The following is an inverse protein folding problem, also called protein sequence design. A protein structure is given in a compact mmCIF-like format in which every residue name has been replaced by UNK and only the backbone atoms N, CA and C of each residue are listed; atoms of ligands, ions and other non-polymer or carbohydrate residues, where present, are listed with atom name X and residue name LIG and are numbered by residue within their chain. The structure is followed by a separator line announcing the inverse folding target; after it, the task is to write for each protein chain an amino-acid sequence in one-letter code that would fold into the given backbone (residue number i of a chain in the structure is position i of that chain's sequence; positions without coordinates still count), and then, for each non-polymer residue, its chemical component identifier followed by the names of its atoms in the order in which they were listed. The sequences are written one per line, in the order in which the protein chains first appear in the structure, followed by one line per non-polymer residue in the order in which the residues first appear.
data_IF_500735620470
#
_entry.id   IF_500735620470
#
_cell.length_a   1.000
_cell.length_b   1.000
_cell.length_c   1.000
_cell.angle_alpha   90.00
_cell.angle_beta   90.00
_cell.angle_gamma   90.00
#
_symmetry.space_group_name_H-M   'P 1'
#
loop_
_entity.id
_entity.type
_entity.pdbx_description
1 polymer ?
#
# COMPACT_ATOMS: atom_id res chain seq x y z
N UNK A 1 13.08 7.09 9.29
CA UNK A 1 13.24 5.23 9.77
C UNK A 1 12.64 4.85 8.28
N UNK A 2 13.53 4.02 7.69
CA UNK A 2 12.78 2.76 6.11
C UNK A 2 12.65 1.90 7.01
N UNK A 3 11.25 1.46 6.29
CA UNK A 3 10.20 0.30 7.48
C UNK A 3 9.74 -0.20 5.98
N UNK A 4 9.43 -1.42 6.49
CA UNK A 4 7.86 -1.97 5.71
C UNK A 4 7.12 -1.45 6.14
N UNK A 5 5.96 -0.96 5.09
CA UNK A 5 4.61 -0.70 6.21
C UNK A 5 3.83 -2.16 6.22
N UNK A 6 3.83 -2.74 5.67
CA UNK A 6 3.29 -4.25 6.09
C UNK A 6 3.03 -4.89 7.69
N UNK A 7 4.67 -4.41 8.29
CA UNK A 7 4.60 -4.39 9.35
C UNK A 7 4.90 -3.59 10.53
N UNK A 8 3.84 -3.05 10.72
CA UNK A 8 3.06 -1.46 11.26
C UNK A 8 4.02 -0.81 12.17
N UNK A 9 4.57 -2.07 12.74
CA UNK A 9 5.70 -1.84 13.91
C UNK A 9 7.08 -0.23 13.97
N UNK A 10 7.39 -0.59 13.18
CA UNK A 10 8.34 0.38 12.30
C UNK A 10 8.15 1.99 12.11
N UNK A 11 6.16 2.04 11.92
CA UNK A 11 6.25 3.53 11.46
C UNK A 11 5.68 3.45 12.86
N UNK A 12 4.74 3.06 13.53
CA UNK A 12 4.72 3.03 15.18
C UNK A 12 5.83 3.73 15.75
N UNK A 13 7.01 2.83 15.99
CA UNK A 13 8.18 3.72 16.06
C UNK A 13 8.91 5.26 15.99
N UNK A 14 8.71 4.88 14.64
CA UNK A 14 9.12 6.55 13.97
C UNK A 14 7.80 7.64 14.07
N UNK A 15 6.80 7.60 14.97
CA UNK A 15 6.40 8.18 14.83
C UNK A 15 6.26 8.77 16.24
N UNK A 16 6.41 7.74 17.30
CA UNK A 16 6.73 7.65 18.70
C UNK A 16 8.11 8.90 18.87
N UNK A 17 9.52 8.50 17.95
CA UNK A 17 10.50 8.78 18.34
C UNK A 17 10.19 10.63 17.21
N UNK A 18 8.96 11.02 16.74
CA UNK A 18 9.00 11.56 15.79
C UNK A 18 9.66 11.81 14.63
N UNK A 19 10.40 10.72 14.08
CA UNK A 19 11.43 10.66 12.61
C UNK A 19 10.07 10.45 11.53
N UNK A 20 10.77 11.36 10.12
CA UNK A 20 10.34 11.01 8.88
C UNK A 20 10.37 9.08 8.18
N UNK A 21 9.52 8.98 8.07
CA UNK A 21 9.29 7.36 7.87
C UNK A 21 9.84 7.74 6.12
N UNK A 22 9.96 6.48 5.71
CA UNK A 22 10.20 5.97 4.35
C UNK A 22 9.54 4.18 4.09
N UNK A 23 9.17 4.56 3.62
CA UNK A 23 8.11 2.93 3.25
C UNK A 23 8.96 2.30 2.12
N UNK A 24 9.04 1.57 2.03
CA UNK A 24 9.30 -0.04 1.23
C UNK A 24 9.02 -0.96 1.01
N UNK A 25 8.02 -1.43 -0.10
CA UNK A 25 7.43 -2.35 -0.64
C UNK A 25 6.98 -2.38 -2.31
N UNK A 26 6.45 -3.37 -2.31
CA UNK A 26 5.59 -3.70 -3.67
C UNK A 26 4.38 -2.93 -3.91
N UNK A 27 3.60 -2.89 -2.53
CA UNK A 27 2.26 -2.53 -2.44
C UNK A 27 1.68 -3.04 -1.05
N UNK A 28 0.32 -2.99 -0.98
CA UNK A 28 -0.32 -3.67 0.40
C UNK A 28 -1.45 -4.35 -0.21
N UNK A 29 -1.30 -5.36 0.59
CA UNK A 29 -2.76 -6.09 0.61
C UNK A 29 -3.73 -5.09 0.71
N UNK A 30 -5.17 -5.25 0.10
CA UNK A 30 -6.51 -4.61 0.23
C UNK A 30 -6.55 -3.37 -0.41
N UNK A 31 -5.20 -2.78 -1.03
CA UNK A 31 -5.25 -1.29 -1.43
C UNK A 31 -5.13 -0.02 -0.34
N UNK A 32 -4.67 -0.28 1.21
CA UNK A 32 -4.60 0.46 2.59
C UNK A 32 -3.66 1.32 1.86
N UNK A 33 -2.67 1.25 1.10
CA UNK A 33 -1.95 1.80 0.37
C UNK A 33 -2.02 3.33 -0.05
N UNK A 34 -3.66 3.02 -1.23
CA UNK A 34 -4.27 3.92 -2.00
C UNK A 34 -4.98 4.87 -0.81
N UNK A 35 -5.13 3.95 -0.03
CA UNK A 35 -6.41 5.40 0.80
C UNK A 35 -5.28 5.75 1.94
N UNK A 36 -4.43 5.44 2.31
CA UNK A 36 -3.02 6.13 3.42
C UNK A 36 -2.65 7.42 2.17
N UNK A 37 -2.55 6.91 0.75
CA UNK A 37 -1.74 8.18 0.19
C UNK A 37 -2.85 8.54 -0.33
N UNK A 38 -4.30 8.72 -0.53
CA UNK A 38 -5.61 9.73 -1.03
C UNK A 38 -5.16 9.17 -2.56
N UNK A 39 -4.76 8.51 -3.07
CA UNK A 39 -4.17 8.15 -4.84
C UNK A 39 -5.84 7.41 -4.94
N UNK A 40 -6.22 7.73 -6.04
CA UNK A 40 -7.56 7.16 -6.81
C UNK A 40 -6.99 5.80 -7.51
N UNK A 41 -7.95 4.53 -7.03
CA UNK A 41 -7.62 2.99 -7.50
C UNK A 41 -8.96 2.70 -8.44
N UNK A 42 -9.39 3.09 -9.70
CA UNK A 42 -10.81 2.71 -10.16
C UNK A 42 -10.31 1.18 -10.72
N UNK A 43 -11.56 0.54 -10.30
CA UNK A 43 -11.52 -0.80 -10.56
C UNK A 43 -11.76 -1.03 -11.83
N UNK A 44 -12.43 0.34 -12.39
CA UNK A 44 -12.76 0.06 -14.33
C UNK A 44 -11.37 0.31 -15.34
N UNK A 45 -10.24 0.44 -14.65
CA UNK A 45 -8.92 -0.06 -15.57
C UNK A 45 -7.60 -0.43 -14.89
N UNK A 46 -7.67 -0.28 -13.40
CA UNK A 46 -6.87 -0.78 -12.63
C UNK A 46 -7.35 -2.44 -12.20
N UNK A 47 -6.87 -3.01 -12.81
CA UNK A 47 -6.95 -4.75 -12.85
C UNK A 47 -6.55 -5.19 -10.92
N UNK A 48 -7.45 -5.65 -10.20
CA UNK A 48 -6.97 -6.12 -8.75
C UNK A 48 -6.39 -7.38 -8.83
N UNK A 49 -5.20 -7.77 -7.92
CA UNK A 49 -4.79 -9.14 -6.98
C UNK A 49 -6.01 -9.89 -7.39
N UNK A 50 -5.48 -11.13 -8.01
CA UNK A 50 -6.64 -12.33 -7.85
C UNK A 50 -7.44 -12.59 -9.13
N UNK A 51 -7.62 -10.97 -9.54
CA UNK A 51 -8.44 -11.24 -10.86
C UNK A 51 -8.32 -11.52 -11.79
N UNK A 52 -7.12 -11.89 -12.32
CA UNK A 52 -5.64 -12.55 -13.39
C UNK A 52 -7.02 -11.51 -14.50
N UNK A 53 -6.57 -10.25 -14.48
CA UNK A 53 -6.91 -9.32 -15.53
C UNK A 53 -5.93 -8.77 -15.97
N UNK A 54 -6.21 -7.91 -17.94
CA UNK A 54 -5.46 -7.37 -18.46
C UNK A 54 -5.96 -5.49 -18.08
N UNK A 55 -5.28 -5.09 -18.19
CA UNK A 55 -6.05 -3.35 -18.58
C UNK A 55 -6.73 -3.18 -19.53
N UNK A 56 -6.62 -4.03 -20.18
CA UNK A 56 -7.50 -3.72 -21.41
C UNK A 56 -8.66 -5.31 -20.72
N UNK A 57 -9.99 -4.65 -20.55
CA UNK A 57 -11.32 -5.52 -19.82
C UNK A 57 -12.57 -5.06 -20.80
N UNK A 58 -13.29 -6.23 -20.98
CA UNK A 58 -14.90 -6.29 -21.58
C UNK A 58 -15.79 -5.87 -20.22
N UNK A 59 -16.63 -5.58 -20.07
CA UNK A 59 -17.86 -5.35 -19.21
C UNK A 59 -18.13 -6.32 -18.60
N UNK A 60 -17.86 -7.54 -18.66
CA UNK A 60 -17.90 -8.96 -17.32
C UNK A 60 -16.62 -8.97 -16.80
N UNK A 61 -15.59 -8.88 -17.14
CA UNK A 61 -14.48 -8.42 -16.92
C UNK A 61 -14.13 -7.48 -15.63
N UNK A 62 -14.51 -5.83 -16.11
CA UNK A 62 -14.80 -4.82 -14.87
C UNK A 62 -16.00 -5.81 -14.16
N UNK A 63 -16.93 -6.06 -14.58
CA UNK A 63 -18.15 -6.39 -12.97
C UNK A 63 -17.12 -7.84 -12.19
N UNK A 64 -16.72 -8.55 -12.95
CA UNK A 64 -15.77 -9.79 -12.22
C UNK A 64 -14.86 -8.50 -11.22
N UNK A 65 -14.15 -7.45 -11.52
CA UNK A 65 -12.89 -6.53 -11.28
C UNK A 65 -13.16 -6.04 -9.79
N UNK A 66 -15.02 -5.71 -9.86
CA UNK A 66 -14.82 -4.94 -8.68
C UNK A 66 -15.25 -6.09 -7.68
N UNK A 67 -15.93 -7.26 -7.98
CA UNK A 67 -16.84 -8.06 -7.42
C UNK A 67 -15.35 -8.87 -6.67
N UNK A 68 -14.04 -9.05 -7.02
CA UNK A 68 -13.06 -9.16 -6.33
C UNK A 68 -12.39 -7.76 -5.67
N UNK A 69 -12.80 -6.60 -5.32
CA UNK A 69 -12.08 -5.57 -4.67
C UNK A 69 -13.29 -5.60 -3.60
N UNK A 70 -14.31 -5.87 -3.76
CA UNK A 70 -15.36 -5.93 -2.03
C UNK A 70 -14.75 -6.73 -0.98
N UNK A 71 -14.14 -7.82 -1.28
CA UNK A 71 -13.49 -8.64 -0.09
C UNK A 71 -12.48 -7.49 0.57
N UNK A 72 -11.58 -6.82 -0.20
CA UNK A 72 -10.40 -6.03 0.36
C UNK A 72 -10.94 -4.75 1.38
N UNK A 73 -12.51 -4.74 1.13
CA UNK A 73 -12.83 -4.01 2.35
C UNK A 73 -12.89 -3.87 3.94
N UNK A 74 -13.13 -5.25 4.05
CA UNK A 74 -13.25 -5.98 5.20
C UNK A 74 -12.17 -6.59 5.63
N UNK A 75 -11.68 -7.27 4.62
CA UNK A 75 -10.27 -8.06 4.71
C UNK A 75 -8.95 -7.18 5.72
N UNK A 76 -8.57 -6.17 5.33
CA UNK A 76 -7.73 -5.43 5.88
C UNK A 76 -8.40 -4.71 6.85
N UNK A 77 -9.19 -4.23 7.77
CA UNK A 77 -9.77 -4.10 9.12
C UNK A 77 -9.12 -5.85 9.74
N UNK A 78 -9.44 -6.90 9.56
CA UNK A 78 -9.61 -7.77 10.24
C UNK A 78 -7.49 -7.81 10.64
N UNK A 79 -6.89 -7.89 9.19
CA UNK A 79 -5.50 -7.88 9.74
C UNK A 79 -4.40 -7.04 10.44
N UNK A 80 -5.23 -6.15 10.62
CA UNK A 80 -4.88 -4.52 11.01
C UNK A 80 -5.05 -3.59 11.75
N UNK A 81 -6.55 -4.64 12.50
CA UNK A 81 -7.32 -4.07 14.05
C UNK A 81 -6.33 -4.18 15.09
N UNK A 82 -5.74 -5.80 15.07
CA UNK A 82 -4.41 -5.79 16.34
C UNK A 82 -3.47 -4.79 16.21
N UNK A 83 -2.58 -4.32 15.40
CA UNK A 83 -1.78 -3.12 15.30
C UNK A 83 -2.42 -2.28 15.50
N UNK A 84 -3.61 -1.72 15.04
CA UNK A 84 -4.04 -0.32 15.23
C UNK A 84 -4.64 -0.31 16.87
N UNK A 85 -4.72 -1.39 17.93
CA UNK A 85 -4.80 -1.07 18.68
C UNK A 85 -3.39 -1.22 19.64
N UNK A 86 -2.70 -2.17 19.16
CA UNK A 86 -1.51 -1.75 19.78
C UNK A 86 -1.07 -0.46 19.48
N UNK A 87 -0.67 0.16 18.46
CA UNK A 87 -0.49 1.26 18.24
C UNK A 87 -1.47 2.62 18.87
N UNK A 88 -2.26 2.48 19.01
CA UNK A 88 -3.00 3.48 19.81
C UNK A 88 -2.75 3.05 21.41
N UNK A 89 -2.51 2.30 22.05
CA UNK A 89 -1.87 1.65 23.61
C UNK A 89 -0.57 2.25 23.41
N UNK A 90 0.26 1.73 22.57
CA UNK A 90 1.55 2.68 22.76
C UNK A 90 2.09 4.48 22.48
N UNK A 91 1.20 5.14 21.70
CA UNK A 91 0.75 6.19 21.53
C UNK A 91 0.28 6.69 22.06
N UNK A 92 -0.35 6.44 23.20
CA UNK A 92 -1.69 7.09 24.12
C UNK A 92 -2.64 7.96 23.46
N UNK A 93 -2.87 7.18 22.72
CA UNK A 93 -4.00 8.11 21.70
C UNK A 93 -4.14 6.86 20.33
N UNK A 94 -6.11 7.88 20.27
CA UNK A 94 -6.60 6.82 18.95
C UNK A 94 -6.28 7.39 17.62
N UNK A 95 -5.56 6.13 17.05
CA UNK A 95 -4.74 5.94 16.30
C UNK A 95 -5.46 5.28 14.78
N UNK A 96 -5.86 5.21 13.88
CA UNK A 96 -6.36 4.23 12.29
C UNK A 96 -5.04 3.83 11.84
N UNK A 97 -4.47 2.45 11.02
CA UNK A 97 -3.54 2.47 10.38
C UNK A 97 -3.86 3.42 9.02
N UNK A 98 -4.48 3.62 8.91
CA UNK A 98 -4.30 4.76 7.66
C UNK A 98 -3.60 6.10 8.52
N UNK A 99 -4.47 6.48 9.29
CA UNK A 99 -3.64 7.83 10.12
C UNK A 99 -2.35 7.75 9.76
N UNK A 100 -1.69 6.62 10.59
CA UNK A 100 -0.08 6.04 10.82
C UNK A 100 0.43 5.93 9.48
N UNK A 101 -0.33 5.93 8.20
CA UNK A 101 0.71 5.39 6.82
C UNK A 101 0.78 6.54 6.19
N UNK A 102 -0.55 7.31 6.30
CA UNK A 102 -0.76 8.87 5.69
C UNK A 102 0.59 9.77 6.57
N UNK A 103 1.03 9.73 7.32
CA UNK A 103 2.13 10.36 7.73
C UNK A 103 3.84 9.93 7.05
N UNK A 104 3.81 8.97 6.15
CA UNK A 104 5.03 8.32 5.26
C UNK A 104 5.41 9.64 5.04
N UNK A 105 6.83 9.83 4.84
CA UNK A 105 7.25 11.30 3.77
C UNK A 105 7.61 10.84 2.13
N UNK A 106 8.20 9.39 2.14
CA UNK A 106 8.04 9.43 0.60
C UNK A 106 8.14 7.18 1.12
N UNK A 107 7.18 7.43 -0.41
CA UNK A 107 6.86 5.62 -0.64
C UNK A 107 7.85 5.13 -1.41
N UNK A 108 8.75 4.76 -1.26
CA UNK A 108 9.75 3.84 -2.46
C UNK A 108 9.12 2.30 -2.98
N UNK A 109 8.55 2.55 -3.86
CA UNK A 109 7.56 1.48 -4.55
C UNK A 109 8.59 0.77 -5.34
N UNK A 110 8.93 -0.92 -5.42
CA UNK A 110 9.10 -2.10 -5.89
C UNK A 110 8.24 -2.30 -7.13
N UNK A 111 7.50 -1.46 -8.08
CA UNK A 111 7.09 -1.72 -9.39
C UNK A 111 7.85 -1.22 -10.19
N UNK A 112 7.69 -1.60 -11.67
CA UNK A 112 8.40 -1.41 -12.91
C UNK A 112 7.29 -0.84 -13.66
N UNK A 113 7.35 -0.23 -14.58
CA UNK A 113 6.16 0.46 -15.50
C UNK A 113 6.46 -0.28 -16.82
N UNK A 114 6.86 -1.27 -17.10
CA UNK A 114 7.17 -2.07 -17.88
C UNK A 114 6.17 -3.54 -17.51
N UNK A 115 6.28 -3.91 -16.43
CA UNK A 115 5.67 -4.85 -16.19
C UNK A 115 4.34 -5.10 -14.75
N UNK A 116 4.25 -3.42 -14.62
CA UNK A 116 2.69 -3.23 -13.34
C UNK A 116 2.11 -2.93 -14.76
N UNK A 117 0.64 -2.47 -14.48
CA UNK A 117 -0.30 -2.13 -15.18
C UNK A 117 0.07 -0.10 -15.03
N UNK A 118 -1.09 0.51 -15.72
CA UNK A 118 -0.93 1.79 -15.38
C UNK A 118 -1.99 1.74 -14.77
N UNK A 119 -1.13 2.55 -13.49
CA UNK A 119 -2.13 3.02 -12.10
C UNK A 119 -1.64 4.73 -11.83
N UNK A 120 -2.74 5.76 -11.32
CA UNK A 120 -2.09 7.10 -11.03
C UNK A 120 -1.20 6.87 -9.63
N UNK A 121 -0.18 7.66 -9.39
CA UNK A 121 1.07 7.89 -8.66
C UNK A 121 0.39 8.99 -7.71
N UNK A 122 0.98 9.07 -6.59
CA UNK A 122 1.01 10.41 -5.66
C UNK A 122 2.40 10.83 -5.86
N UNK A 123 2.83 12.61 -5.65
CA UNK A 123 3.72 12.82 -6.02
C UNK A 123 5.13 12.69 -4.87
N UNK A 124 4.85 11.76 -3.87
CA UNK A 124 5.63 10.95 -2.87
C UNK A 124 5.83 9.91 -3.03
N UNK A 125 5.44 9.27 -4.18
CA UNK A 125 5.39 8.15 -4.42
C UNK A 125 6.89 8.05 -5.85
N UNK A 126 7.85 7.39 -5.01
CA UNK A 126 8.83 6.74 -6.08
C UNK A 126 9.30 5.41 -6.67
N UNK A 127 9.54 5.10 -7.43
CA UNK A 127 9.14 4.09 -8.33
C UNK A 127 10.61 3.74 -8.55
N UNK A 128 11.05 2.92 -7.73
CA UNK A 128 12.33 2.46 -7.84
C UNK A 128 12.99 0.68 -8.61
N UNK A 129 11.87 0.13 -9.21
CA UNK A 129 11.85 -1.26 -10.12
C UNK A 129 12.45 -2.35 -9.19
N UNK A 130 13.25 -3.25 -9.83
CA UNK A 130 13.48 -4.33 -9.38
C UNK A 130 14.95 -4.03 -8.50
N UNK A 131 15.48 -4.43 -7.57
CA UNK A 131 16.64 -4.06 -6.44
C UNK A 131 17.19 -5.53 -6.98
N UNK A 132 18.16 -5.59 -8.11
CA UNK A 132 18.95 -6.40 -8.83
C UNK A 132 20.15 -6.56 -8.04
N UNK A 133 20.64 -7.49 -7.53
CA UNK A 133 22.22 -7.55 -7.23
C UNK A 133 23.04 -7.04 -8.09
N UNK A 134 24.11 -6.16 -8.28
CA UNK A 134 24.83 -5.93 -9.22
C UNK A 134 26.29 -6.83 -8.99
N UNK A 135 26.52 -7.90 -10.19
CA UNK A 135 28.06 -8.87 -10.35
C UNK A 135 28.54 -8.66 -10.18
N UNK A 136 29.15 -9.21 -8.80
CA UNK A 136 30.65 -8.46 -8.23
C UNK A 136 31.23 -9.24 -9.23
N UNK A 137 31.87 -8.92 -9.64
CA UNK A 137 33.35 -8.85 -11.02
C UNK A 137 34.69 -9.42 -9.78
#
# INVERSE_FOLDING_TARGET
LLTDPVLPCGQILAEHLSLPSVFFLRGMPCGVDFEATQCPSPPSYVPRMFAVHTDRMNFLQHVKNVIFDIPNYFLCDFVFQPYAKLASEFLQRDVTMSDLLRQASIWLMRLDFVLDYPRPLMPNIIVIGGVNCAHKQ
#
